data_IF_407213820752
#
_entry.id   IF_407213820752
#
_cell.length_a   1.000
_cell.length_b   1.000
_cell.length_c   1.000
_cell.angle_alpha   90.00
_cell.angle_beta   90.00
_cell.angle_gamma   90.00
#
_symmetry.space_group_name_H-M   'P 1'
#
loop_
_entity.id
_entity.type
_entity.pdbx_description
1 polymer ?
#
# COMPACT_ATOMS: atom_id res chain seq x y z
N UNK A 1 7.84 -0.90 0.16
CA UNK A 1 8.30 -1.52 1.91
C UNK A 1 9.22 0.07 2.06
N UNK A 2 10.12 -0.18 1.64
CA UNK A 2 11.93 0.23 2.00
C UNK A 2 12.20 2.24 2.41
N UNK A 3 10.73 2.08 2.08
CA UNK A 3 11.01 3.60 2.32
C UNK A 3 10.46 4.27 3.81
N UNK A 4 9.53 3.29 4.36
CA UNK A 4 9.09 3.35 5.53
C UNK A 4 9.63 3.88 6.55
N UNK A 5 10.79 3.27 6.72
CA UNK A 5 11.55 3.54 8.33
C UNK A 5 12.53 4.65 8.10
N UNK A 6 12.98 5.08 6.55
CA UNK A 6 14.10 6.19 6.73
C UNK A 6 12.87 7.59 6.58
N UNK A 7 11.76 7.46 6.77
CA UNK A 7 11.13 8.65 6.45
C UNK A 7 10.49 8.81 7.81
N UNK A 8 9.95 7.45 8.45
CA UNK A 8 9.58 7.69 9.68
C UNK A 8 10.56 8.30 10.46
N UNK A 9 11.99 7.87 10.98
CA UNK A 9 12.83 8.18 11.09
C UNK A 9 12.93 9.80 11.26
N UNK A 10 12.49 10.25 9.83
CA UNK A 10 13.18 11.70 10.05
C UNK A 10 11.53 12.90 9.86
N UNK A 11 10.84 11.46 10.38
CA UNK A 11 8.83 12.30 10.77
C UNK A 11 9.28 13.34 10.81
N UNK A 12 9.64 13.37 12.15
CA UNK A 12 9.26 14.62 13.14
C UNK A 12 10.00 15.89 12.84
N UNK A 13 10.95 15.66 11.83
CA UNK A 13 11.52 16.86 10.86
C UNK A 13 10.66 17.55 10.65
N UNK A 14 10.32 16.84 9.33
CA UNK A 14 9.42 16.73 8.30
C UNK A 14 8.23 17.84 9.02
N UNK A 15 7.43 17.28 9.78
CA UNK A 15 6.13 17.92 10.63
C UNK A 15 6.70 19.56 10.85
N UNK A 16 8.31 19.81 11.90
CA UNK A 16 8.37 20.68 12.71
C UNK A 16 9.01 21.71 11.27
N UNK A 17 9.51 21.39 10.09
CA UNK A 17 10.20 22.31 9.06
C UNK A 17 8.72 22.55 8.09
N UNK A 18 7.61 21.91 8.34
CA UNK A 18 6.49 22.10 7.39
C UNK A 18 5.22 22.69 8.64
N UNK A 19 5.57 22.98 9.91
CA UNK A 19 4.04 23.16 10.67
C UNK A 19 2.60 23.44 10.26
N UNK A 20 2.98 24.79 9.75
CA UNK A 20 1.63 25.30 8.84
C UNK A 20 1.13 24.22 7.86
N UNK A 21 1.47 23.27 7.73
CA UNK A 21 1.02 22.34 6.25
C UNK A 21 0.68 20.96 6.84
N UNK A 22 -0.78 20.92 6.50
CA UNK A 22 -1.48 19.30 7.01
C UNK A 22 -0.76 18.27 6.02
N UNK A 23 0.95 17.86 6.49
CA UNK A 23 1.63 16.83 6.25
C UNK A 23 1.29 15.17 6.48
N UNK A 24 1.22 14.55 5.89
CA UNK A 24 0.92 13.18 5.77
C UNK A 24 1.48 12.52 4.54
N UNK A 25 2.27 11.17 5.69
CA UNK A 25 2.74 9.73 4.67
C UNK A 25 1.87 8.61 4.73
N UNK A 26 1.41 8.16 3.64
CA UNK A 26 0.97 6.98 3.61
C UNK A 26 1.38 6.20 2.70
N UNK A 27 1.39 4.67 2.61
CA UNK A 27 2.16 3.94 1.77
C UNK A 27 0.61 3.49 1.37
N UNK A 28 0.30 3.29 -0.09
CA UNK A 28 -1.23 2.55 -0.75
C UNK A 28 -2.05 1.47 -0.44
N UNK A 29 -1.27 0.19 0.57
CA UNK A 29 -1.41 -0.75 1.17
C UNK A 29 -2.13 -0.60 2.28
N UNK A 30 -1.24 0.48 3.21
CA UNK A 30 -2.03 0.69 4.77
C UNK A 30 -3.09 1.13 4.54
N UNK A 31 -4.30 0.85 3.65
CA UNK A 31 -5.58 1.88 3.44
C UNK A 31 -5.89 -0.11 3.41
N UNK A 32 -5.61 -1.03 3.97
CA UNK A 32 -5.91 -2.42 3.43
C UNK A 32 -5.55 -2.71 4.77
N UNK A 33 -6.57 -3.70 4.85
CA UNK A 33 -6.52 -4.61 6.28
C UNK A 33 -6.84 -6.34 6.22
N UNK A 34 -6.57 -6.90 7.39
CA UNK A 34 -6.84 -8.34 7.60
C UNK A 34 -8.00 -8.92 6.48
N UNK A 35 -9.77 -8.62 6.71
CA UNK A 35 -10.39 -8.38 6.23
C UNK A 35 -10.33 -8.25 4.06
N UNK A 36 -9.06 -7.52 3.96
CA UNK A 36 -9.57 -7.50 2.21
C UNK A 36 -8.43 -8.53 2.25
N UNK A 37 -7.25 -9.03 2.74
CA UNK A 37 -6.35 -9.93 2.43
C UNK A 37 -7.02 -11.55 2.88
N UNK A 38 -8.00 -11.59 3.59
CA UNK A 38 -8.90 -13.08 3.62
C UNK A 38 -9.81 -13.18 2.71
N UNK A 39 -10.22 -11.99 1.89
CA UNK A 39 -11.72 -11.95 0.70
C UNK A 39 -10.29 -12.03 -0.38
N UNK A 40 -9.80 -11.69 -0.65
CA UNK A 40 -8.61 -11.40 -2.22
C UNK A 40 -7.81 -12.67 -2.17
N UNK A 41 -7.03 -12.39 -1.39
CA UNK A 41 -5.34 -13.38 -1.28
C UNK A 41 -6.25 -14.49 -1.52
N UNK A 42 -5.88 -15.55 -2.77
CA UNK A 42 -5.72 -17.28 -2.53
C UNK A 42 -4.52 -17.82 -1.81
N UNK A 43 -2.95 -17.27 -1.97
CA UNK A 43 -2.41 -17.87 -1.14
C UNK A 43 -2.61 -17.62 -0.12
N UNK A 44 -1.15 -17.18 0.93
CA UNK A 44 -0.43 -16.33 2.14
C UNK A 44 -1.45 -15.41 2.83
N UNK A 45 -1.77 -15.40 3.83
CA UNK A 45 -2.84 -13.96 4.03
C UNK A 45 -2.48 -13.90 5.45
N UNK A 46 -0.77 -13.76 5.64
CA UNK A 46 -0.23 -13.04 6.63
C UNK A 46 -0.04 -11.98 6.36
N UNK A 47 0.03 -10.39 7.39
CA UNK A 47 0.31 -8.99 6.82
C UNK A 47 1.39 -8.98 7.91
N UNK A 48 2.10 -8.55 7.74
CA UNK A 48 2.68 -7.32 6.27
C UNK A 48 3.12 -8.37 5.18
N UNK A 49 3.30 -9.95 5.61
CA UNK A 49 4.34 -11.03 4.75
C UNK A 49 3.89 -11.06 2.72
N UNK A 50 2.38 -10.67 3.11
CA UNK A 50 1.79 -11.52 1.97
C UNK A 50 0.83 -10.36 1.17
N UNK A 51 0.79 -9.23 2.10
CA UNK A 51 0.00 -7.88 1.85
C UNK A 51 0.79 -6.84 2.34
N UNK A 52 1.61 -6.26 2.00
CA UNK A 52 1.72 -5.96 0.77
C UNK A 52 2.56 -7.28 -0.08
N UNK A 53 3.22 -7.57 0.26
CA UNK A 53 3.83 -8.80 -0.10
C UNK A 53 4.87 -7.92 -0.62
N UNK A 54 5.73 -9.13 -1.49
CA UNK A 54 6.94 -8.21 -2.67
C UNK A 54 7.06 -9.53 -3.59
N UNK A 55 6.87 -9.12 -4.59
CA UNK A 55 6.90 -9.23 -5.89
C UNK A 55 5.74 -10.55 -5.63
N UNK A 56 4.67 -10.56 -4.83
CA UNK A 56 3.77 -11.62 -4.73
C UNK A 56 2.51 -11.34 -5.30
N UNK A 57 1.61 -12.71 -4.89
CA UNK A 57 0.14 -12.49 -5.32
C UNK A 57 -0.39 -10.94 -5.05
N UNK A 58 -0.24 -10.29 -4.54
CA UNK A 58 -0.76 -9.09 -4.16
C UNK A 58 -0.62 -8.05 -5.35
N UNK A 59 0.81 -7.32 -5.47
CA UNK A 59 1.56 -6.41 -6.55
C UNK A 59 1.42 -7.26 -8.36
N UNK A 60 1.31 -8.73 -7.73
CA UNK A 60 1.54 -9.54 -9.41
C UNK A 60 -0.15 -8.99 -9.64
N UNK A 61 -0.98 -9.11 -9.08
CA UNK A 61 -2.60 -9.33 -9.46
C UNK A 61 -2.54 -7.30 -10.12
N UNK A 62 -2.69 -6.81 -9.37
CA UNK A 62 -2.42 -5.37 -9.54
C UNK A 62 -1.42 -4.97 -10.83
N UNK A 63 -0.53 -5.41 -11.28
CA UNK A 63 0.04 -5.39 -12.40
C UNK A 63 -0.49 -5.75 -13.34
N UNK A 64 -1.36 -7.55 -13.54
CA UNK A 64 -1.72 -7.71 -14.46
C UNK A 64 -3.10 -7.11 -14.53
N UNK A 65 -3.73 -6.44 -14.25
CA UNK A 65 -4.83 -5.92 -14.27
C UNK A 65 -4.56 -4.34 -14.99
N UNK A 66 -3.40 -3.63 -14.63
CA UNK A 66 -3.72 -2.22 -15.02
C UNK A 66 -2.34 -2.16 -16.22
N UNK A 67 -1.61 -3.22 -16.40
CA UNK A 67 -0.03 -3.28 -16.73
C UNK A 67 -0.07 -4.66 -17.56
N UNK A 68 -0.84 -5.39 -18.13
CA UNK A 68 -0.88 -6.91 -18.51
C UNK A 68 0.67 -7.23 -19.49
N UNK A 69 0.92 -5.98 -20.32
CA UNK A 69 1.36 -6.14 -21.29
C UNK A 69 3.20 -6.15 -20.54
N UNK A 70 3.24 -5.74 -19.15
CA UNK A 70 4.38 -5.72 -18.59
C UNK A 70 4.69 -7.19 -17.28
N UNK A 71 3.97 -8.19 -17.49
CA UNK A 71 3.81 -9.51 -16.34
C UNK A 71 3.93 -10.44 -17.45
N UNK A 72 5.28 -10.86 -17.20
CA UNK A 72 5.88 -12.23 -18.02
C UNK A 72 5.85 -13.59 -17.50
N UNK A 73 4.35 -14.12 -18.20
CA UNK A 73 3.95 -14.86 -18.10
C UNK A 73 5.01 -16.42 -17.61
N UNK A 74 5.49 -16.12 -18.40
CA UNK A 74 6.94 -17.39 -18.30
C UNK A 74 7.62 -17.23 -17.07
N UNK A 75 7.94 -16.54 -16.99
CA UNK A 75 8.97 -16.03 -15.85
C UNK A 75 8.11 -15.88 -13.97
N UNK A 76 6.55 -16.12 -14.24
CA UNK A 76 5.95 -16.40 -13.19
C UNK A 76 6.05 -17.85 -12.52
N UNK A 77 6.20 -18.86 -13.55
CA UNK A 77 6.12 -20.34 -13.67
C UNK A 77 7.54 -21.23 -12.82
N UNK A 78 8.60 -20.22 -13.07
CA UNK A 78 9.77 -21.38 -12.59
C UNK A 78 10.22 -20.29 -11.11
N UNK A 79 8.99 -19.34 -10.47
CA UNK A 79 9.77 -18.78 -9.60
C UNK A 79 10.07 -19.98 -7.94
N UNK A 80 11.03 -20.10 -7.07
CA UNK A 80 10.72 -20.33 -6.20
C UNK A 80 9.33 -19.94 -5.08
N UNK A 81 9.12 -18.58 -5.21
CA UNK A 81 7.46 -18.15 -4.42
C UNK A 81 6.92 -18.52 -5.83
N UNK A 82 5.65 -19.18 -4.85
CA UNK A 82 4.75 -19.68 -6.04
C UNK A 82 3.46 -18.57 -5.64
N UNK A 83 3.78 -18.16 -4.73
CA UNK A 83 2.23 -16.90 -4.83
C UNK A 83 1.87 -16.34 -5.99
N UNK A 84 3.01 -15.77 -7.02
CA UNK A 84 2.85 -14.44 -8.05
C UNK A 84 1.89 -14.92 -9.21
N UNK A 85 1.70 -16.56 -9.49
CA UNK A 85 1.23 -17.46 -10.38
C UNK A 85 -0.54 -17.52 -9.96
N UNK A 86 -0.72 -17.20 -8.53
CA UNK A 86 -2.04 -17.07 -8.44
C UNK A 86 -3.04 -15.88 -8.31
N UNK A 87 -2.41 -15.07 -8.84
CA UNK A 87 -2.66 -13.39 -9.24
C UNK A 87 -3.78 -13.59 -10.79
N UNK A 88 -4.50 -12.60 -10.47
CA UNK A 88 -5.62 -12.64 -11.42
C UNK A 88 -6.15 -11.04 -11.47
N UNK A 89 -6.26 -10.66 -13.15
CA UNK A 89 -6.46 -9.17 -13.66
C UNK A 89 -7.55 -8.93 -12.91
N UNK A 90 -9.05 -9.62 -12.08
CA UNK A 90 -10.01 -9.30 -12.12
C UNK A 90 -9.78 -8.81 -10.15
N UNK A 91 -9.17 -9.77 -9.49
CA UNK A 91 -8.42 -9.67 -8.22
C UNK A 91 -7.57 -8.11 -8.13
N UNK A 92 -6.40 -7.90 -9.20
CA UNK A 92 -5.98 -7.01 -8.83
C UNK A 92 -6.96 -5.61 -9.27
N UNK A 93 -7.72 -5.52 -9.88
CA UNK A 93 -8.99 -4.52 -10.29
C UNK A 93 -10.12 -4.19 -8.63
N UNK A 94 -10.08 -5.04 -8.13
CA UNK A 94 -10.67 -5.16 -6.75
C UNK A 94 -9.61 -4.37 -5.77
N UNK A 95 -8.23 -4.79 -5.43
CA UNK A 95 -7.53 -4.01 -5.12
C UNK A 95 -7.10 -2.82 -5.46
N UNK A 96 -6.91 -2.60 -6.46
CA UNK A 96 -6.71 -0.91 -6.81
C UNK A 96 -8.50 -0.17 -6.81
N UNK A 97 -9.79 -0.65 -6.90
CA UNK A 97 -10.81 -0.14 -6.31
C UNK A 97 -10.85 0.26 -4.84
N UNK A 98 -10.54 -0.90 -4.06
CA UNK A 98 -10.23 -0.45 -2.90
C UNK A 98 -9.47 0.66 -2.23
N UNK A 99 -8.56 0.17 -2.23
CA UNK A 99 -7.33 1.30 -2.61
C UNK A 99 -7.38 2.71 -2.93
N UNK A 100 -8.12 2.79 -3.88
CA UNK A 100 -8.63 4.36 -4.76
C UNK A 100 -9.33 5.03 -3.58
N UNK A 101 -10.83 3.89 -3.33
CA UNK A 101 -11.81 4.81 -2.92
C UNK A 101 -11.30 4.55 -1.52
N UNK A 102 -10.56 4.28 -0.49
CA UNK A 102 -10.08 4.50 0.30
C UNK A 102 -8.87 5.51 0.50
N UNK A 103 -8.05 6.01 -0.23
CA UNK A 103 -7.43 7.19 -0.66
C UNK A 103 -8.09 8.24 -0.75
N UNK A 104 -9.30 7.85 -1.31
CA UNK A 104 -10.02 9.45 -1.95
C UNK A 104 -10.82 10.05 -0.67
N UNK A 105 -10.96 8.90 0.40
CA UNK A 105 -11.62 9.18 1.57
C UNK A 105 -11.03 10.16 2.59
N UNK A 106 -9.52 9.23 2.60
CA UNK A 106 -8.50 9.99 3.36
C UNK A 106 -8.07 11.39 2.48
N UNK A 107 -7.66 11.73 1.40
CA UNK A 107 -7.48 12.53 0.76
C UNK A 107 -8.50 14.08 0.85
N UNK A 108 -9.59 13.35 1.03
CA UNK A 108 -11.07 14.21 1.19
C UNK A 108 -10.96 14.69 2.71
N UNK A 109 -10.61 13.90 3.97
CA UNK A 109 -10.01 14.34 5.37
C UNK A 109 -9.35 15.10 6.24
N UNK A 110 -8.01 14.98 4.97
CA UNK A 110 -6.79 15.87 4.82
C UNK A 110 -7.14 17.26 4.31
N UNK A 111 -7.75 17.01 3.31
CA UNK A 111 -8.28 18.44 3.03
C UNK A 111 -9.46 19.48 3.34
N UNK A 112 -10.56 18.76 4.01
CA UNK A 112 -11.68 18.93 4.99
C UNK A 112 -10.76 19.55 6.37
N UNK A 113 -9.39 18.99 6.72
CA UNK A 113 -9.60 19.86 8.39
C UNK A 113 -9.48 18.84 9.17
N UNK A 114 -10.47 17.13 8.32
CA UNK A 114 -10.88 16.32 9.59
C UNK A 114 -9.84 15.17 10.04
N UNK A 115 -8.88 15.67 9.12
CA UNK A 115 -7.57 14.64 9.50
C UNK A 115 -6.35 15.45 9.37
N UNK A 116 -5.73 15.70 10.78
CA UNK A 116 -4.82 16.67 11.12
C UNK A 116 -3.18 16.05 11.40
N UNK A 117 -2.49 16.32 10.80
CA UNK A 117 -1.27 15.77 11.59
C UNK A 117 -0.45 16.29 12.63
N UNK A 118 -0.40 15.96 13.64
CA UNK A 118 0.09 16.12 15.17
C UNK A 118 1.97 16.75 15.24
N UNK A 119 2.20 18.01 15.08
CA UNK A 119 3.75 18.21 14.60
C UNK A 119 4.26 17.96 16.68
N UNK A 120 5.16 17.35 16.63
CA UNK A 120 5.83 16.88 17.72
C UNK A 120 6.39 18.68 19.02
N UNK A 121 6.17 18.76 20.04
CA UNK A 121 7.10 19.36 20.77
C UNK A 121 8.46 19.72 20.49
N UNK A 122 8.70 20.90 20.37
CA UNK A 122 10.65 20.94 20.67
C UNK A 122 10.70 20.45 22.13
N UNK A 123 11.08 19.51 21.87
CA UNK A 123 11.92 18.73 23.28
C UNK A 123 13.03 20.29 23.78
N UNK A 124 13.40 20.58 25.42
CA UNK A 124 14.09 21.68 25.78
C UNK A 124 15.73 21.19 25.85
#
# INVERSE_FOLDING_TARGET
>A
GGNIEPIRGTWDQFLRQFGDTNLHFLSYWETLGKTDADELLRGGKRLPDNMPGHAQEFETAIAMAKFPENVRADALADQPDRSPALATAEQGNEWFERVTGRLVKFVGEVIDGQRQSETPPYHP
#
